data_IF_804957360170
#
_entry.id   IF_804957360170
#
_cell.length_a   1.000
_cell.length_b   1.000
_cell.length_c   1.000
_cell.angle_alpha   90.00
_cell.angle_beta   90.00
_cell.angle_gamma   90.00
#
_symmetry.space_group_name_H-M   'P 1'
#
loop_
_entity.id
_entity.type
_entity.pdbx_description
1 polymer ?
#
# COMPACT_ATOMS: atom_id res chain seq x y z
N UNK A 1 -28.88 -25.40 -44.91
CA UNK A 1 -28.48 -24.46 -43.64
C UNK A 1 -27.16 -24.35 -43.20
N UNK A 2 -26.29 -24.18 -43.69
CA UNK A 2 -24.89 -23.93 -43.26
C UNK A 2 -24.40 -23.95 -42.14
N UNK A 3 -23.96 -25.13 -40.97
CA UNK A 3 -23.53 -25.19 -40.31
C UNK A 3 -21.85 -25.34 -40.47
N UNK A 4 -21.28 -24.45 -40.50
CA UNK A 4 -19.74 -24.15 -40.45
C UNK A 4 -18.86 -25.34 -39.49
N UNK A 5 -18.57 -26.65 -39.76
CA UNK A 5 -17.86 -27.65 -38.78
C UNK A 5 -16.73 -27.11 -38.56
N UNK A 6 -15.80 -26.60 -37.65
CA UNK A 6 -14.35 -26.90 -37.22
C UNK A 6 -13.89 -27.25 -36.28
N UNK A 7 -15.45 -28.35 -35.56
CA UNK A 7 -15.05 -28.91 -34.13
C UNK A 7 -14.98 -30.43 -34.25
N UNK A 8 -14.42 -31.11 -35.24
CA UNK A 8 -14.44 -32.73 -35.35
C UNK A 8 -12.75 -33.32 -36.21
N UNK A 9 -11.84 -32.28 -36.12
CA UNK A 9 -10.41 -33.50 -36.76
C UNK A 9 -9.70 -32.62 -35.80
N UNK A 10 -9.53 -31.50 -34.79
CA UNK A 10 -8.33 -31.93 -33.39
C UNK A 10 -8.45 -32.46 -32.64
N UNK A 11 -7.88 -33.42 -32.18
CA UNK A 11 -7.95 -34.56 -31.06
C UNK A 11 -7.77 -33.74 -29.40
N UNK A 12 -7.81 -34.03 -28.64
CA UNK A 12 -7.94 -33.39 -27.32
C UNK A 12 -6.67 -32.41 -27.17
N UNK A 13 -5.79 -32.54 -28.09
CA UNK A 13 -4.32 -31.39 -28.20
C UNK A 13 -4.86 -30.08 -28.63
N UNK A 14 -5.90 -30.01 -29.38
CA UNK A 14 -6.11 -28.33 -29.71
C UNK A 14 -6.75 -27.69 -28.30
N UNK A 15 -7.86 -27.81 -28.16
CA UNK A 15 -8.09 -27.39 -26.70
C UNK A 15 -7.49 -26.86 -25.91
N UNK A 16 -6.33 -28.04 -25.37
CA UNK A 16 -5.64 -28.12 -24.42
C UNK A 16 -4.13 -27.24 -24.65
N UNK A 17 -3.73 -27.03 -25.62
CA UNK A 17 -2.27 -26.74 -25.97
C UNK A 17 -2.51 -25.82 -27.28
N UNK A 18 -3.38 -25.81 -28.20
CA UNK A 18 -2.70 -24.90 -29.53
C UNK A 18 -3.76 -23.85 -29.31
N UNK A 19 -4.92 -23.85 -28.76
CA UNK A 19 -5.69 -22.42 -28.26
C UNK A 19 -5.41 -21.75 -27.39
N UNK A 20 -4.73 -21.99 -26.55
CA UNK A 20 -4.38 -21.45 -25.28
C UNK A 20 -2.30 -21.25 -25.49
N UNK A 21 -1.49 -22.09 -26.45
CA UNK A 21 -0.34 -21.19 -27.09
C UNK A 21 -0.77 -20.26 -27.68
N UNK A 22 -1.68 -20.10 -28.86
CA UNK A 22 -1.88 -19.44 -29.49
C UNK A 22 -2.43 -18.13 -28.90
N UNK A 23 -3.83 -18.13 -28.03
CA UNK A 23 -3.61 -17.09 -27.65
C UNK A 23 -2.99 -16.65 -26.65
N UNK A 24 -1.89 -17.24 -25.51
CA UNK A 24 -0.90 -16.38 -25.32
C UNK A 24 -0.36 -15.86 -26.26
N UNK A 25 0.53 -16.22 -27.31
CA UNK A 25 0.94 -15.28 -28.24
C UNK A 25 0.48 -14.38 -28.99
N UNK A 26 -0.90 -14.54 -29.23
CA UNK A 26 -1.30 -13.01 -29.75
C UNK A 26 -1.64 -12.08 -28.97
N UNK A 27 -2.00 -12.36 -27.29
CA UNK A 27 -1.95 -11.86 -26.21
C UNK A 27 -0.56 -11.00 -26.33
N UNK A 28 0.31 -11.88 -26.29
CA UNK A 28 2.09 -11.68 -25.50
C UNK A 28 2.26 -10.27 -27.18
N UNK A 29 2.20 -10.62 -28.28
CA UNK A 29 2.64 -10.20 -29.09
C UNK A 29 1.46 -8.54 -28.84
N UNK A 30 0.41 -8.59 -28.93
CA UNK A 30 -0.57 -6.99 -28.77
C UNK A 30 -0.22 -6.69 -27.68
N UNK A 31 0.30 -6.90 -26.65
CA UNK A 31 0.67 -6.21 -25.07
C UNK A 31 2.68 -5.82 -25.51
N UNK A 32 3.35 -6.53 -25.97
CA UNK A 32 4.22 -5.84 -26.84
C UNK A 32 4.13 -5.12 -27.54
N UNK A 33 3.73 -5.13 -28.61
CA UNK A 33 3.31 -3.80 -29.75
C UNK A 33 2.66 -2.54 -29.39
N UNK A 34 1.66 -2.55 -28.45
CA UNK A 34 0.47 -1.79 -28.17
C UNK A 34 0.74 -1.29 -27.04
N UNK A 35 0.53 -2.22 -25.97
CA UNK A 35 0.59 -1.78 -24.87
C UNK A 35 1.86 -1.60 -24.27
N UNK A 36 2.94 -2.03 -24.80
CA UNK A 36 4.38 -1.73 -23.83
C UNK A 36 4.68 -0.32 -24.24
N UNK A 37 4.23 0.27 -25.92
CA UNK A 37 4.53 1.15 -26.29
C UNK A 37 4.02 2.67 -25.74
N UNK A 38 2.63 2.46 -25.10
CA UNK A 38 1.50 3.04 -24.71
C UNK A 38 2.03 3.84 -22.78
N UNK A 39 2.42 2.33 -22.46
CA UNK A 39 2.94 2.14 -21.32
C UNK A 39 4.10 2.48 -20.86
N UNK A 40 5.10 2.50 -21.98
CA UNK A 40 6.62 3.19 -21.99
C UNK A 40 6.64 4.67 -21.89
N UNK A 41 5.40 5.14 -22.51
CA UNK A 41 5.03 6.65 -22.75
C UNK A 41 5.07 7.12 -21.29
N UNK A 42 3.80 6.66 -20.44
CA UNK A 42 3.20 6.76 -19.49
C UNK A 42 4.71 6.72 -18.00
N UNK A 43 5.09 5.87 -18.50
CA UNK A 43 6.35 5.45 -17.33
C UNK A 43 7.45 6.34 -17.49
N UNK A 44 8.18 7.09 -19.07
CA UNK A 44 8.26 7.77 -19.41
C UNK A 44 8.39 8.87 -18.32
N UNK A 45 6.71 9.52 -19.10
CA UNK A 45 6.04 10.70 -18.38
C UNK A 45 6.02 11.20 -16.65
N UNK A 46 6.03 10.13 -16.30
CA UNK A 46 5.62 9.11 -14.79
C UNK A 46 7.45 9.57 -14.70
N UNK A 47 7.97 9.55 -14.94
CA UNK A 47 9.66 9.27 -14.26
C UNK A 47 10.23 10.74 -14.61
N UNK A 48 9.86 11.51 -15.27
CA UNK A 48 10.60 12.41 -15.61
C UNK A 48 9.69 14.20 -14.66
N UNK A 49 8.49 13.50 -14.43
CA UNK A 49 7.57 14.16 -13.67
C UNK A 49 8.45 14.10 -11.83
N UNK A 50 8.87 12.67 -11.72
CA UNK A 50 9.34 12.59 -10.37
C UNK A 50 11.10 12.77 -10.39
N UNK A 51 11.69 12.75 -11.46
CA UNK A 51 12.86 12.91 -11.24
C UNK A 51 12.84 14.50 -11.69
N UNK A 52 11.94 15.54 -11.86
CA UNK A 52 11.91 17.03 -12.42
C UNK A 52 11.67 17.21 -10.89
N UNK A 53 11.25 16.80 -9.74
CA UNK A 53 10.45 17.03 -8.71
C UNK A 53 11.70 17.42 -7.40
N UNK A 54 11.75 18.53 -6.59
CA UNK A 54 12.49 19.31 -6.09
C UNK A 54 11.80 18.43 -4.39
N UNK A 55 12.88 18.61 -3.88
CA UNK A 55 13.21 17.29 -2.20
C UNK A 55 11.67 18.08 -1.64
N UNK A 56 11.37 19.41 -1.46
CA UNK A 56 9.89 19.66 -1.05
C UNK A 56 8.67 18.91 -1.39
N UNK A 57 8.74 18.70 -3.04
CA UNK A 57 7.87 18.27 -3.42
C UNK A 57 7.42 16.36 -3.45
N UNK A 58 8.81 15.92 -2.94
CA UNK A 58 8.94 14.36 -2.96
C UNK A 58 8.32 13.93 -1.06
N UNK A 59 8.39 15.34 -0.32
CA UNK A 59 7.97 15.13 1.01
C UNK A 59 6.27 15.19 1.05
N UNK A 60 6.06 16.09 0.04
CA UNK A 60 4.53 16.99 0.14
C UNK A 60 3.79 15.58 -0.67
N UNK A 61 4.88 15.26 -1.71
CA UNK A 61 4.19 13.03 -2.33
C UNK A 61 4.07 12.28 -1.34
N UNK A 62 4.99 12.15 -0.57
CA UNK A 62 5.55 11.02 0.63
C UNK A 62 4.05 11.41 1.46
N UNK A 63 3.59 12.54 1.98
CA UNK A 63 2.58 13.09 3.28
C UNK A 63 1.04 12.53 2.04
N UNK A 64 1.27 12.93 0.93
CA UNK A 64 -0.12 12.66 0.59
C UNK A 64 -0.71 11.09 0.32
N UNK A 65 0.77 10.29 -0.26
CA UNK A 65 0.69 9.00 -0.34
C UNK A 65 0.44 7.93 0.91
N UNK A 66 0.84 8.44 1.87
CA UNK A 66 1.23 7.87 2.93
C UNK A 66 -0.16 8.15 3.73
N UNK A 67 -0.83 9.17 3.68
CA UNK A 67 -2.16 9.48 4.01
C UNK A 67 -3.27 8.77 2.98
N UNK A 68 -3.28 8.73 1.88
CA UNK A 68 -4.01 7.74 1.16
C UNK A 68 -4.28 5.95 1.34
N UNK A 69 -3.16 5.67 1.62
CA UNK A 69 -3.07 4.48 2.61
C UNK A 69 -3.40 3.98 3.99
N UNK A 70 -4.44 5.24 4.59
CA UNK A 70 -5.12 5.24 5.54
C UNK A 70 -6.25 5.42 5.40
N UNK A 71 -6.68 6.28 4.06
CA UNK A 71 -8.28 6.88 3.95
C UNK A 71 -9.40 5.51 4.32
N UNK A 72 -9.00 4.48 3.80
CA UNK A 72 -10.36 3.53 3.54
C UNK A 72 -9.78 1.99 3.65
N UNK A 73 -8.48 2.00 4.55
CA UNK A 73 -7.88 0.82 5.16
C UNK A 73 -7.72 -0.45 4.20
N UNK A 74 -7.71 -0.16 3.06
CA UNK A 74 -7.38 -1.34 2.09
C UNK A 74 -8.35 -0.85 0.66
N UNK A 75 -9.37 -0.05 0.79
CA UNK A 75 -10.14 0.12 -0.26
C UNK A 75 -9.51 0.93 -1.62
N UNK A 76 -10.36 1.98 -2.42
CA UNK A 76 -10.06 2.56 -4.03
C UNK A 76 -8.68 3.48 -3.32
N UNK A 77 -8.73 4.18 -2.66
CA UNK A 77 -7.69 4.97 -2.30
C UNK A 77 -6.48 4.62 -2.09
N UNK A 78 -5.91 3.44 -0.78
CA UNK A 78 -5.44 2.88 -0.81
C UNK A 78 -4.76 2.27 -1.53
N UNK A 79 -5.73 1.28 -2.07
CA UNK A 79 -4.92 0.60 -4.07
C UNK A 79 -4.61 1.87 -4.80
N UNK A 80 -5.36 2.60 -4.86
CA UNK A 80 -4.36 3.65 -6.42
C UNK A 80 -3.06 4.03 -5.93
N UNK A 81 -2.77 4.22 -4.38
CA UNK A 81 -1.64 4.84 -3.83
C UNK A 81 -0.53 3.81 -3.40
N UNK A 82 -1.04 2.19 -3.87
CA UNK A 82 -0.13 1.49 -3.70
C UNK A 82 0.59 1.09 -5.02
N UNK A 83 -0.97 1.32 -6.48
CA UNK A 83 -0.71 1.07 -8.17
C UNK A 83 0.13 2.08 -8.20
N UNK A 84 0.26 3.06 -7.44
CA UNK A 84 0.83 4.47 -7.78
C UNK A 84 2.67 4.15 -7.44
N UNK A 85 2.88 3.57 -6.04
CA UNK A 85 4.08 2.90 -5.62
C UNK A 85 4.69 2.01 -6.41
N UNK A 86 3.89 0.77 -6.99
CA UNK A 86 4.31 0.00 -7.62
C UNK A 86 4.64 0.04 -9.11
N UNK A 87 4.03 1.34 -10.19
CA UNK A 87 4.29 1.81 -10.95
C UNK A 87 5.86 2.69 -10.83
N UNK A 88 5.89 3.44 -9.26
CA UNK A 88 6.98 4.16 -9.14
C UNK A 88 8.51 3.12 -9.35
N UNK A 89 8.32 2.06 -8.82
CA UNK A 89 9.46 0.81 -8.79
C UNK A 89 9.83 0.76 -10.47
N UNK A 90 8.93 0.26 -11.27
CA UNK A 90 9.06 -0.03 -12.67
C UNK A 90 9.86 1.23 -13.18
N UNK A 91 9.56 2.65 -12.80
CA UNK A 91 10.64 3.45 -12.77
C UNK A 91 11.52 3.84 -12.66
N UNK A 92 11.88 2.94 -11.74
CA UNK A 92 13.47 3.40 -10.52
C UNK A 92 13.15 3.96 -9.66
N UNK A 93 12.05 4.56 -9.24
CA UNK A 93 11.92 5.49 -7.82
C UNK A 93 11.41 4.75 -6.87
N UNK A 94 12.14 3.82 -5.84
CA UNK A 94 11.82 3.45 -5.04
C UNK A 94 11.79 4.15 -3.35
N UNK A 95 11.73 5.61 -4.00
CA UNK A 95 11.78 6.10 -2.46
C UNK A 95 9.76 6.52 -2.59
N UNK A 96 9.07 6.20 -2.99
CA UNK A 96 7.92 6.56 -3.27
C UNK A 96 6.89 5.68 -2.75
N UNK A 97 7.28 4.04 -2.92
CA UNK A 97 7.19 2.65 -2.52
C UNK A 97 7.58 2.53 -1.07
N UNK A 98 8.68 3.34 -0.56
CA UNK A 98 8.74 2.90 1.17
C UNK A 98 7.97 3.93 1.67
N UNK A 99 7.70 5.39 0.88
CA UNK A 99 6.54 6.32 2.00
C UNK A 99 4.91 5.52 1.56
N UNK A 100 4.45 4.99 1.01
CA UNK A 100 3.55 4.10 0.74
C UNK A 100 3.48 2.80 1.60
N UNK A 101 4.03 2.16 1.43
CA UNK A 101 4.36 1.07 2.57
C UNK A 101 4.49 1.62 4.13
N UNK A 102 5.30 2.07 4.50
CA UNK A 102 5.11 2.72 6.12
C UNK A 102 3.67 3.35 6.09
N UNK A 103 3.00 4.11 5.29
CA UNK A 103 2.35 4.93 5.43
C UNK A 103 0.67 3.65 5.67
N UNK A 104 1.06 2.46 4.79
CA UNK A 104 -0.11 1.27 5.16
C UNK A 104 0.63 0.50 6.56
N UNK A 105 1.87 0.48 6.61
CA UNK A 105 1.92 0.11 8.04
C UNK A 105 1.68 0.49 9.40
N UNK A 106 1.62 1.92 9.81
CA UNK A 106 0.82 2.65 10.35
C UNK A 106 -0.12 2.69 10.78
N UNK A 107 -1.50 2.48 10.41
CA UNK A 107 -2.68 2.46 11.26
C UNK A 107 -3.38 0.94 11.85
N UNK A 108 -2.65 0.21 11.65
CA UNK A 108 -2.85 -1.58 12.56
C UNK A 108 -1.98 -0.99 13.43
N UNK A 109 -0.70 -0.52 13.34
CA UNK A 109 0.40 -0.69 14.19
C UNK A 109 -0.37 0.76 15.24
N UNK A 110 -0.55 1.79 15.03
CA UNK A 110 -0.85 2.76 16.09
C UNK A 110 -2.07 2.40 16.52
N UNK A 111 -3.45 2.09 16.19
CA UNK A 111 -4.42 1.18 17.00
C UNK A 111 -3.69 0.19 17.87
N UNK A 112 -3.08 -0.42 17.60
CA UNK A 112 -2.81 -1.47 18.74
C UNK A 112 -2.06 -1.13 19.74
N UNK A 113 -0.88 -0.08 19.23
CA UNK A 113 -0.26 1.00 20.39
C UNK A 113 -1.52 1.91 21.58
N UNK A 114 -2.74 2.36 20.59
CA UNK A 114 -3.37 3.13 21.32
C UNK A 114 -4.21 2.21 22.00
N UNK A 115 -4.36 1.06 21.95
CA UNK A 115 -5.29 0.04 23.00
C UNK A 115 -4.48 -0.49 24.24
N UNK A 116 -3.32 -0.19 23.92
CA UNK A 116 -2.30 -0.94 25.42
C UNK A 116 -1.88 0.64 25.88
N UNK A 117 -2.29 2.08 25.43
CA UNK A 117 -1.61 2.93 26.65
C UNK A 117 -3.03 3.56 26.90
N UNK A 118 -4.45 3.65 25.96
CA UNK A 118 -5.03 4.27 26.54
C UNK A 118 -6.60 3.12 26.60
N UNK A 119 -5.96 2.58 27.39
CA UNK A 119 -7.27 0.77 27.52
C UNK A 119 -8.61 1.67 28.37
N UNK A 120 -8.76 2.34 29.35
CA UNK A 120 -9.88 2.92 29.68
C UNK A 120 -10.84 3.45 28.26
N UNK A 121 -10.46 3.22 26.76
CA UNK A 121 -11.36 3.83 25.99
C UNK A 121 -11.36 2.61 24.85
N UNK A 122 -10.91 1.71 25.14
CA UNK A 122 -10.98 0.71 24.03
C UNK A 122 -11.57 -0.80 25.48
N UNK A 123 -12.67 -1.37 24.57
CA UNK A 123 -13.17 -2.55 24.86
C UNK A 123 -12.44 -3.85 25.42
N UNK A 124 -12.76 -4.51 25.86
CA UNK A 124 -12.31 -5.84 26.26
C UNK A 124 -11.73 -6.65 25.07
N UNK A 125 -12.53 -6.75 24.15
CA UNK A 125 -12.42 -7.35 22.86
C UNK A 125 -11.49 -6.71 21.51
N UNK A 126 -11.71 -5.20 21.53
CA UNK A 126 -10.25 -4.54 21.34
C UNK A 126 -8.84 -4.52 21.27
N UNK A 127 -8.88 -4.36 22.90
CA UNK A 127 -7.86 -4.73 23.43
C UNK A 127 -7.27 -6.24 23.22
N UNK A 128 -7.83 -6.80 23.07
CA UNK A 128 -7.07 -8.37 22.85
C UNK A 128 -6.74 -8.53 21.54
N UNK A 129 -7.57 -7.66 20.55
CA UNK A 129 -7.41 -8.08 19.00
C UNK A 129 -5.77 -6.92 18.81
N UNK A 130 -5.20 -5.96 19.86
CA UNK A 130 -4.42 -5.49 19.30
C UNK A 130 -3.31 -6.18 19.58
N UNK A 131 -2.41 -6.99 20.01
CA UNK A 131 -1.30 -8.06 19.74
C UNK A 131 -1.25 -7.93 18.19
N UNK A 132 -2.79 -9.27 17.68
CA UNK A 132 -2.99 -9.28 16.63
C UNK A 132 -2.78 -8.33 15.28
N UNK A 133 -3.06 -7.24 15.54
CA UNK A 133 -3.27 -6.12 14.87
C UNK A 133 -2.17 -4.80 14.94
N UNK A 134 -1.12 -5.56 15.55
CA UNK A 134 0.48 -4.91 15.01
C UNK A 134 1.04 -5.72 14.31
N UNK A 135 1.29 -7.14 14.84
CA UNK A 135 1.98 -7.90 13.64
C UNK A 135 1.25 -7.61 12.17
N UNK A 136 0.20 -7.69 12.04
CA UNK A 136 -0.64 -7.11 10.81
C UNK A 136 0.17 -5.70 10.22
N UNK A 137 -0.11 -5.07 11.05
CA UNK A 137 0.76 -3.40 10.47
C UNK A 137 2.19 -3.66 10.20
N UNK A 138 2.75 -4.60 10.55
CA UNK A 138 4.23 -5.13 11.24
C UNK A 138 4.16 -5.66 9.42
N UNK A 139 3.21 -6.81 9.49
CA UNK A 139 3.08 -7.12 8.30
C UNK A 139 2.96 -6.24 6.81
N UNK A 140 2.46 -5.11 6.76
CA UNK A 140 1.42 -3.96 5.42
C UNK A 140 0.37 -5.08 5.47
N UNK A 141 -0.45 -5.30 6.61
CA UNK A 141 -1.94 -5.55 6.27
C UNK A 141 -2.47 -4.54 7.16
N UNK A 142 -3.15 -3.50 6.38
CA UNK A 142 -3.96 -2.86 6.38
C UNK A 142 -5.47 -3.33 7.28
N UNK A 143 -6.06 -4.75 6.76
CA UNK A 143 -7.66 -4.89 7.00
C UNK A 143 -7.45 -5.00 8.77
N UNK A 144 -6.35 -5.48 9.39
CA UNK A 144 -6.62 -5.38 10.98
C UNK A 144 -7.16 -4.13 11.78
N UNK A 145 -7.15 -2.77 11.03
CA UNK A 145 -8.08 -1.87 11.12
C UNK A 145 -9.46 -1.29 11.16
N UNK A 146 -9.74 -2.53 9.91
CA UNK A 146 -11.10 -2.08 9.62
C UNK A 146 -12.12 -2.05 10.61
N UNK A 147 -12.03 -3.51 11.44
CA UNK A 147 -13.20 -3.57 12.74
C UNK A 147 -12.85 -2.05 13.64
N UNK A 148 -12.10 -1.56 13.78
CA UNK A 148 -11.42 -0.46 14.61
C UNK A 148 -12.54 1.14 13.64
N UNK A 149 -12.06 0.90 12.69
CA UNK A 149 -12.82 2.69 11.65
C UNK A 149 -14.24 2.04 11.59
N UNK A 150 -14.79 0.70 11.66
CA UNK A 150 -16.09 0.29 11.42
C UNK A 150 -16.99 0.77 12.76
N UNK A 151 -16.53 0.70 14.00
CA UNK A 151 -16.67 1.07 15.16
C UNK A 151 -16.16 2.45 15.38
N UNK A 152 -15.51 3.14 15.51
CA UNK A 152 -15.64 4.35 15.70
C UNK A 152 -14.81 4.98 14.31
N UNK A 153 -15.55 5.86 13.20
CA UNK A 153 -14.58 5.94 11.70
C UNK A 153 -14.30 7.41 12.27
N UNK A 154 -14.92 8.39 12.70
CA UNK A 154 -15.01 9.65 13.09
C UNK A 154 -13.75 9.86 14.15
N UNK A 155 -12.86 9.37 14.78
CA UNK A 155 -12.12 9.21 15.89
C UNK A 155 -10.94 8.37 15.10
N UNK A 156 -11.27 7.25 14.01
CA UNK A 156 -9.96 6.24 13.89
C UNK A 156 -9.55 6.64 12.50
N UNK A 157 -10.30 7.45 11.46
CA UNK A 157 -9.80 7.49 9.98
C UNK A 157 -8.73 9.04 10.28
N UNK A 158 -9.10 9.93 11.01
CA UNK A 158 -8.26 11.18 10.90
C UNK A 158 -7.43 11.33 11.45
N UNK A 159 -7.28 10.38 12.72
CA UNK A 159 -6.13 10.04 13.20
C UNK A 159 -5.09 9.49 12.73
N UNK A 160 -5.41 8.14 11.61
CA UNK A 160 -4.86 6.90 11.12
C UNK A 160 -4.21 7.71 9.91
N UNK A 161 -4.95 8.93 8.85
CA UNK A 161 -4.56 9.22 8.13
C UNK A 161 -3.59 10.24 8.37
N UNK A 162 -3.38 11.38 9.52
CA UNK A 162 -2.55 12.32 10.12
C UNK A 162 -0.98 11.58 10.51
N UNK A 163 -1.08 10.36 10.63
CA UNK A 163 0.02 9.56 11.18
C UNK A 163 0.58 8.89 9.81
N UNK A 164 -0.12 8.24 8.79
CA UNK A 164 0.26 7.70 7.44
C UNK A 164 0.79 8.86 7.21
N UNK A 165 0.46 10.00 6.87
CA UNK A 165 0.84 10.93 6.28
C UNK A 165 2.19 11.27 6.85
N UNK A 166 2.09 11.43 8.20
CA UNK A 166 3.57 11.51 8.58
C UNK A 166 4.70 10.75 8.60
N UNK A 167 4.32 9.67 8.72
CA UNK A 167 4.95 8.60 8.54
C UNK A 167 5.89 8.61 6.71
N UNK A 168 4.82 8.80 5.64
CA UNK A 168 5.62 9.03 4.27
C UNK A 168 6.23 10.32 3.98
N UNK A 169 5.83 11.05 4.64
CA UNK A 169 7.02 12.73 4.80
C UNK A 169 7.67 12.04 5.24
N UNK A 170 8.13 11.44 6.69
CA UNK A 170 9.70 11.45 7.18
C UNK A 170 10.12 10.25 6.09
N UNK A 171 9.78 9.50 5.68
CA UNK A 171 10.25 8.36 4.27
C UNK A 171 11.17 8.89 3.71
N UNK A 172 9.99 10.03 2.55
CA UNK A 172 10.55 10.75 1.84
C UNK A 172 12.01 11.74 1.88
N UNK A 173 11.80 12.64 3.12
CA UNK A 173 12.67 13.37 3.52
C UNK A 173 13.77 12.55 4.03
N UNK A 174 14.06 11.67 4.52
CA UNK A 174 14.98 10.68 4.71
C UNK A 174 15.45 9.57 3.81
N UNK A 175 14.92 10.42 2.40
CA UNK A 175 15.11 9.42 1.15
C UNK A 175 15.46 8.06 1.70
N UNK A 176 14.11 7.41 2.50
CA UNK A 176 14.30 5.84 2.87
C UNK A 176 13.55 4.83 1.27
N UNK A 177 14.02 4.12 0.73
CA UNK A 177 14.19 3.18 -0.61
C UNK A 177 13.88 1.97 -0.16
N UNK A 178 12.39 1.53 -0.94
CA UNK A 178 11.79 0.14 -1.10
C UNK A 178 11.64 -0.48 -2.32
N UNK A 179 12.58 -1.87 -2.37
CA UNK A 179 12.46 -2.37 -3.79
C UNK A 179 11.41 -3.32 -4.05
N UNK A 180 11.06 -4.23 -2.56
CA UNK A 180 10.15 -4.84 -2.38
C UNK A 180 8.25 -3.96 -2.46
N UNK A 181 7.33 -4.48 -2.95
CA UNK A 181 6.22 -3.62 -2.87
C UNK A 181 5.18 -4.29 -1.85
N UNK A 182 5.58 -5.61 -1.20
CA UNK A 182 4.75 -5.66 0.49
C UNK A 182 6.31 -6.79 0.99
N UNK A 183 5.43 -6.69 1.87
CA UNK A 183 6.14 -7.87 3.03
C UNK A 183 6.35 -7.18 4.40
N UNK A 184 6.13 -5.73 4.75
CA UNK A 184 5.98 -4.90 5.72
C UNK A 184 7.36 -5.18 6.41
N UNK A 185 7.77 -5.35 8.05
CA UNK A 185 8.87 -5.94 7.99
C UNK A 185 9.61 -6.72 7.63
N UNK A 186 8.89 -7.75 7.44
CA UNK A 186 10.16 -8.53 6.45
C UNK A 186 11.04 -8.42 5.72
N UNK A 187 10.72 -7.41 4.79
CA UNK A 187 11.50 -6.93 3.81
C UNK A 187 12.21 -5.61 4.41
N UNK A 188 12.83 -5.58 5.50
CA UNK A 188 13.82 -4.61 5.89
C UNK A 188 15.19 -4.99 5.64
N UNK A 189 15.79 -5.67 5.21
CA UNK A 189 16.84 -6.08 4.63
C UNK A 189 17.22 -5.57 3.76
N UNK A 190 15.82 -5.23 3.08
CA UNK A 190 16.40 -4.36 1.63
C UNK A 190 15.82 -3.24 0.98
N UNK A 191 15.61 -2.73 2.72
CA UNK A 191 15.09 -1.41 2.79
C UNK A 191 16.22 -0.76 2.69
N UNK A 192 16.79 0.80 2.07
CA UNK A 192 17.71 1.96 2.08
C UNK A 192 17.54 2.70 2.78
N UNK A 193 18.23 2.81 3.29
CA UNK A 193 17.94 3.64 5.24
C UNK A 193 17.05 3.61 6.57
N UNK A 194 17.34 1.63 6.58
CA UNK A 194 16.03 1.23 7.30
C UNK A 194 16.13 2.08 9.12
N UNK A 195 17.00 2.23 8.97
CA UNK A 195 17.03 3.02 10.50
C UNK A 195 16.23 4.19 10.60
N UNK A 196 16.03 5.14 9.46
CA UNK A 196 15.10 6.22 8.98
C UNK A 196 13.87 5.57 9.09
N UNK A 197 13.80 4.84 7.87
CA UNK A 197 12.18 3.92 7.75
C UNK A 197 11.29 3.41 9.08
N UNK A 198 12.23 2.91 10.02
CA UNK A 198 11.95 2.11 11.36
C UNK A 198 11.38 3.58 12.01
N UNK A 199 12.38 4.75 12.14
CA UNK A 199 11.97 5.68 13.03
C UNK A 199 10.79 6.93 12.35
N UNK A 200 9.93 6.80 10.39
CA UNK A 200 9.55 7.33 10.49
C UNK A 200 8.00 6.19 10.87
N UNK A 201 8.30 5.03 10.56
CA UNK A 201 7.34 4.09 11.23
C UNK A 201 6.82 4.88 12.82
N UNK A 202 7.95 4.58 13.56
CA UNK A 202 7.55 4.62 14.70
C UNK A 202 6.73 6.47 15.56
N UNK A 203 7.26 7.02 14.46
CA UNK A 203 6.73 8.68 14.64
C UNK A 203 5.29 8.61 13.99
N UNK A 204 4.96 8.05 13.23
CA UNK A 204 3.85 7.82 12.36
C UNK A 204 2.55 7.02 13.17
N UNK A 205 3.21 6.07 13.77
CA UNK A 205 2.19 5.40 14.82
C UNK A 205 2.19 5.68 16.07
N UNK A 206 3.53 6.63 16.65
CA UNK A 206 2.99 7.34 17.97
C UNK A 206 2.28 8.44 18.05
N UNK A 207 2.39 9.56 16.56
CA UNK A 207 1.22 10.71 15.78
C UNK A 207 0.01 10.21 16.08
N UNK A 208 -0.35 9.15 15.49
CA UNK A 208 -1.95 8.27 15.14
C UNK A 208 -2.36 7.98 16.22
N UNK A 209 -1.61 7.28 17.45
CA UNK A 209 -1.69 6.43 18.69
C UNK A 209 -2.49 7.97 19.23
N UNK A 210 -1.86 8.88 19.57
CA UNK A 210 -1.83 9.74 20.79
C UNK A 210 -3.21 10.12 19.94
N UNK A 211 -3.24 10.39 18.82
CA UNK A 211 -4.36 11.53 18.09
C UNK A 211 -5.94 10.58 18.64
N UNK A 212 -5.53 9.29 18.42
CA UNK A 212 -6.53 8.44 18.66
C UNK A 212 -6.80 8.53 19.99
N UNK A 213 -5.67 8.35 20.74
CA UNK A 213 -6.22 8.18 22.29
C UNK A 213 -6.46 9.43 23.01
N UNK A 214 -6.06 10.63 22.15
CA UNK A 214 -6.95 11.66 22.84
C UNK A 214 -8.39 11.68 22.32
N UNK A 215 -8.70 12.09 21.07
CA UNK A 215 -10.05 12.02 20.50
C UNK A 215 -10.85 11.10 21.12
N UNK A 216 -10.62 9.62 20.98
CA UNK A 216 -11.60 8.68 21.23
C UNK A 216 -12.33 8.75 22.63
N UNK A 217 -13.62 8.75 23.01
CA UNK A 217 -14.17 8.70 24.40
C UNK A 217 -13.96 7.36 25.35
N UNK A 218 -14.22 7.65 26.38
CA UNK A 218 -14.03 6.30 27.33
C UNK A 218 -15.34 5.41 26.93
N UNK A 219 -14.59 3.85 27.27
CA UNK A 219 -15.88 3.21 26.99
C UNK A 219 -16.75 3.04 28.40
N UNK A 220 -17.82 3.68 28.57
CA UNK A 220 -18.81 3.44 29.61
C UNK A 220 -18.61 2.17 30.24
#
# INVERSE_FOLDING_TARGET
MSGFGWNQQSGPIAPVLIYPAAGVLLMGLCITFVVETIMGGINTGLNNALTGMGNSSKVILGLVLGGMMAIDMGGPFNKAAYVFGTAAIAAGNYDIMAAVMVGGMTPPCAIALASLLFKDKFTKEEREAGPTNFIMGLAFITEGAIPFAASDPVHVLPSCIVGSAAAGAISMFFNCTLMAPHGGIFVFPVVGNAMMYLVALVVGTLISAVLLGVLKKKVA
#
